data_IF_188657545871
#
_entry.id   IF_188657545871
#
_cell.length_a   1.000
_cell.length_b   1.000
_cell.length_c   1.000
_cell.angle_alpha   90.00
_cell.angle_beta   90.00
_cell.angle_gamma   90.00
#
_symmetry.space_group_name_H-M   'P 1'
#
loop_
_entity.id
_entity.type
_entity.pdbx_description
1 polymer ?
#
# COMPACT_ATOMS: atom_id res chain seq x y z
N UNK A 1 -82.71 11.59 -6.14
CA UNK A 1 -82.18 10.75 -5.87
C UNK A 1 -81.34 9.75 -6.30
N UNK A 2 -80.69 10.48 -7.47
CA UNK A 2 -79.79 9.89 -8.42
C UNK A 2 -78.28 10.35 -8.15
N UNK A 3 -77.75 11.63 -7.53
CA UNK A 3 -76.65 11.90 -7.16
C UNK A 3 -76.05 11.03 -5.97
N UNK A 4 -76.35 10.40 -5.71
CA UNK A 4 -76.42 9.47 -4.46
C UNK A 4 -75.53 8.43 -4.34
N UNK A 5 -75.89 7.63 -5.57
CA UNK A 5 -75.75 6.67 -6.34
C UNK A 5 -74.11 6.57 -6.78
N UNK A 6 -73.71 7.55 -6.92
CA UNK A 6 -72.35 7.63 -7.83
C UNK A 6 -71.35 8.03 -7.28
N UNK A 7 -71.51 8.52 -6.03
CA UNK A 7 -70.88 8.83 -4.51
C UNK A 7 -70.39 7.89 -4.00
N UNK A 8 -70.97 6.91 -4.24
CA UNK A 8 -70.69 6.03 -3.62
C UNK A 8 -69.73 4.82 -4.35
N UNK A 9 -70.19 4.91 -6.03
CA UNK A 9 -69.09 4.00 -6.72
C UNK A 9 -68.02 4.24 -6.64
N UNK A 10 -68.02 5.46 -6.59
CA UNK A 10 -66.23 6.76 -6.82
C UNK A 10 -66.01 6.35 -5.67
N UNK A 11 -66.59 6.09 -4.26
CA UNK A 11 -65.43 6.11 -3.27
C UNK A 11 -65.58 4.36 -3.03
N UNK A 12 -65.67 3.49 -3.27
CA UNK A 12 -65.70 2.21 -3.94
C UNK A 12 -64.30 1.72 -4.90
N UNK A 13 -64.60 2.54 -6.01
CA UNK A 13 -63.47 2.62 -6.82
C UNK A 13 -61.94 3.07 -6.66
N UNK A 14 -62.50 4.15 -5.63
CA UNK A 14 -61.06 4.41 -5.06
C UNK A 14 -60.46 3.63 -3.74
N UNK A 15 -61.46 2.88 -3.22
CA UNK A 15 -60.44 1.94 -2.27
C UNK A 15 -60.30 0.22 -2.79
N UNK A 16 -60.51 0.13 -3.98
CA UNK A 16 -60.30 -0.75 -4.98
C UNK A 16 -59.01 -0.52 -5.17
N UNK A 17 -58.70 0.78 -6.08
CA UNK A 17 -57.24 1.02 -6.41
C UNK A 17 -56.18 1.25 -5.40
N UNK A 18 -56.46 2.04 -4.09
CA UNK A 18 -55.74 1.71 -3.21
C UNK A 18 -55.20 0.53 -2.57
N UNK A 19 -56.25 -0.64 -2.60
CA UNK A 19 -56.00 -2.10 -2.53
C UNK A 19 -55.19 -2.96 -3.22
N UNK A 20 -55.41 -2.72 -4.72
CA UNK A 20 -54.02 -2.61 -5.50
C UNK A 20 -53.02 -2.17 -5.82
N UNK A 21 -53.42 -0.83 -5.58
CA UNK A 21 -51.72 -0.33 -5.48
C UNK A 21 -50.88 -0.61 -4.67
N UNK A 22 -51.60 -1.32 -3.15
CA UNK A 22 -50.44 -1.63 -1.54
C UNK A 22 -50.13 -2.77 -2.18
N UNK A 23 -51.06 -3.67 -3.11
CA UNK A 23 -50.89 -5.26 -3.49
C UNK A 23 -49.52 -4.78 -4.13
N UNK A 24 -49.71 -3.87 -5.36
CA UNK A 24 -48.82 -4.05 -6.43
C UNK A 24 -47.15 -3.51 -5.57
N UNK A 25 -47.58 -2.18 -5.32
CA UNK A 25 -46.07 -2.15 -4.33
C UNK A 25 -45.51 -2.92 -3.45
N UNK A 26 -46.05 -3.57 -3.04
CA UNK A 26 -45.68 -4.85 -1.95
C UNK A 26 -45.02 -5.89 -2.87
N UNK A 27 -45.55 -6.22 -3.75
CA UNK A 27 -45.31 -7.52 -4.78
C UNK A 27 -43.91 -6.86 -5.49
N UNK A 28 -43.91 -5.54 -5.60
CA UNK A 28 -42.51 -4.97 -6.79
C UNK A 28 -41.64 -4.84 -5.01
N UNK A 29 -41.88 -4.41 -4.47
CA UNK A 29 -40.90 -3.90 -3.50
C UNK A 29 -40.74 -5.48 -3.02
N UNK A 30 -40.87 -6.23 -2.55
CA UNK A 30 -40.37 -7.69 -2.55
C UNK A 30 -39.52 -8.84 -3.57
N UNK A 31 -40.52 -8.12 -4.94
CA UNK A 31 -39.13 -8.48 -5.69
C UNK A 31 -38.18 -8.35 -6.10
N UNK A 32 -37.70 -6.49 -5.68
CA UNK A 32 -36.54 -6.00 -6.14
C UNK A 32 -36.00 -6.19 -4.95
N UNK A 33 -36.45 -6.31 -3.71
CA UNK A 33 -35.37 -6.74 -2.37
C UNK A 33 -34.85 -8.06 -2.94
N UNK A 34 -35.37 -8.95 -3.24
CA UNK A 34 -34.66 -10.08 -3.24
C UNK A 34 -33.90 -10.55 -4.90
N UNK A 35 -34.25 -9.58 -5.12
CA UNK A 35 -33.49 -8.83 -6.29
C UNK A 35 -31.93 -8.77 -5.97
N UNK A 36 -32.32 -7.65 -4.81
CA UNK A 36 -31.05 -6.86 -4.58
C UNK A 36 -30.32 -7.50 -3.75
N UNK A 37 -31.22 -8.62 -2.70
CA UNK A 37 -29.78 -9.41 -2.03
C UNK A 37 -29.02 -9.96 -2.89
N UNK A 38 -29.45 -10.88 -3.89
CA UNK A 38 -29.00 -11.78 -4.32
C UNK A 38 -27.71 -11.03 -5.42
N UNK A 39 -28.41 -9.71 -5.91
CA UNK A 39 -27.03 -9.11 -6.10
C UNK A 39 -26.32 -8.69 -5.41
N UNK A 40 -26.33 -7.78 -3.97
CA UNK A 40 -25.48 -7.64 -2.82
C UNK A 40 -24.21 -8.20 -2.92
N UNK A 41 -24.40 -9.60 -2.73
CA UNK A 41 -23.21 -10.08 -2.52
C UNK A 41 -22.55 -10.49 -3.62
N UNK A 42 -22.34 -10.32 -4.90
CA UNK A 42 -21.48 -9.94 -6.05
C UNK A 42 -20.76 -8.47 -5.89
N UNK A 43 -21.81 -7.67 -5.73
CA UNK A 43 -21.25 -6.22 -5.34
C UNK A 43 -20.29 -6.35 -4.28
N UNK A 44 -20.88 -6.66 -2.99
CA UNK A 44 -19.77 -6.53 -1.70
C UNK A 44 -18.78 -7.34 -1.66
N UNK A 45 -18.69 -8.82 -2.66
CA UNK A 45 -17.39 -9.18 -3.34
C UNK A 45 -16.11 -8.32 -3.95
N UNK A 46 -17.47 -7.67 -5.25
CA UNK A 46 -15.99 -6.75 -5.76
C UNK A 46 -15.46 -5.68 -4.96
N UNK A 47 -15.91 -5.11 -4.13
CA UNK A 47 -15.42 -4.25 -3.44
C UNK A 47 -14.51 -4.79 -2.13
N UNK A 48 -14.57 -6.07 -1.82
CA UNK A 48 -13.98 -6.76 -0.66
C UNK A 48 -12.53 -7.58 -1.24
N UNK A 49 -12.67 -7.45 -2.32
CA UNK A 49 -11.60 -8.37 -3.22
C UNK A 49 -10.09 -7.19 -3.64
N UNK A 50 -10.41 -6.53 -3.46
CA UNK A 50 -9.33 -5.57 -3.46
C UNK A 50 -9.88 -3.79 -2.71
N UNK A 51 -9.24 -4.19 -0.88
CA UNK A 51 -9.05 -3.16 -0.11
C UNK A 51 -8.60 -1.62 -0.52
N UNK A 52 -9.46 -1.22 -1.54
CA UNK A 52 -8.94 0.42 -1.82
C UNK A 52 -9.38 0.54 -3.44
N UNK A 53 -9.24 -0.25 -4.30
CA UNK A 53 -8.67 0.17 -5.29
C UNK A 53 -9.61 0.49 -6.11
N UNK A 54 -11.61 -0.09 -5.94
CA UNK A 54 -12.59 0.91 -6.34
C UNK A 54 -13.25 1.79 -5.34
N UNK A 55 -12.38 2.23 -4.18
CA UNK A 55 -12.73 3.29 -3.48
C UNK A 55 -13.29 4.61 -4.09
N UNK A 56 -12.27 4.78 -5.50
CA UNK A 56 -12.90 6.12 -6.26
C UNK A 56 -14.07 5.85 -6.77
N UNK A 57 -14.31 4.72 -7.68
CA UNK A 57 -14.90 4.45 -8.29
C UNK A 57 -16.33 4.29 -7.81
N UNK A 58 -16.39 3.90 -6.10
CA UNK A 58 -17.52 3.93 -5.13
C UNK A 58 -17.85 5.29 -4.88
N UNK A 59 -16.89 5.86 -4.60
CA UNK A 59 -17.12 7.47 -4.49
C UNK A 59 -17.46 8.28 -5.09
N UNK A 60 -17.09 8.48 -6.54
CA UNK A 60 -17.90 8.52 -7.54
C UNK A 60 -19.44 8.35 -7.49
N UNK A 61 -19.98 7.06 -8.11
CA UNK A 61 -20.90 6.64 -7.83
C UNK A 61 -22.38 7.20 -6.92
N UNK A 62 -21.41 6.82 -5.42
CA UNK A 62 -21.89 7.39 -4.51
C UNK A 62 -22.26 9.03 -4.50
N UNK A 63 -21.21 9.73 -4.97
CA UNK A 63 -21.62 11.08 -4.78
C UNK A 63 -22.89 11.70 -5.97
N UNK A 64 -22.55 10.73 -7.18
CA UNK A 64 -23.61 11.19 -8.53
C UNK A 64 -25.11 10.59 -7.88
N UNK A 65 -25.21 9.37 -6.87
CA UNK A 65 -26.18 8.74 -6.30
C UNK A 65 -27.23 10.09 -5.47
N UNK A 66 -26.22 10.64 -4.44
CA UNK A 66 -26.98 11.99 -3.70
C UNK A 66 -26.90 12.50 -4.22
N UNK A 67 -26.28 13.53 -5.25
CA UNK A 67 -26.87 14.57 -5.64
C UNK A 67 -27.88 14.26 -6.78
N UNK A 68 -27.99 13.10 -7.28
CA UNK A 68 -29.48 12.80 -8.52
C UNK A 68 -29.98 12.52 -7.27
N UNK A 69 -30.71 11.92 -6.16
CA UNK A 69 -31.41 11.90 -5.45
C UNK A 69 -32.26 13.45 -4.16
N UNK A 70 -31.14 14.60 -4.47
CA UNK A 70 -30.76 15.50 -3.70
C UNK A 70 -32.42 16.27 -4.99
N UNK A 71 -31.51 16.33 -6.69
CA UNK A 71 -32.46 16.82 -7.54
C UNK A 71 -33.83 16.54 -7.51
N UNK A 72 -33.48 15.33 -7.20
CA UNK A 72 -35.39 14.52 -7.45
C UNK A 72 -36.21 15.30 -6.29
N UNK A 73 -35.52 15.50 -5.18
CA UNK A 73 -36.38 16.05 -3.92
C UNK A 73 -36.66 16.92 -3.76
N UNK A 74 -35.73 17.70 -4.45
CA UNK A 74 -35.46 19.40 -4.38
C UNK A 74 -36.95 19.97 -4.50
N UNK A 75 -37.28 19.76 -5.70
CA UNK A 75 -38.61 20.50 -5.76
C UNK A 75 -40.04 20.33 -4.47
N UNK A 76 -39.85 19.22 -4.21
CA UNK A 76 -40.78 18.70 -3.00
C UNK A 76 -40.16 19.21 -1.69
N UNK A 77 -38.67 19.55 -1.23
CA UNK A 77 -38.71 20.20 0.12
C UNK A 77 -38.74 21.71 -0.47
N UNK A 78 -38.60 22.19 -1.68
CA UNK A 78 -38.61 23.46 -1.72
C UNK A 78 -39.86 23.89 -1.64
N UNK A 79 -41.08 22.90 -1.93
CA UNK A 79 -42.56 23.19 -1.54
C UNK A 79 -42.82 23.19 -0.22
N UNK A 80 -42.61 22.24 0.40
CA UNK A 80 -42.66 22.31 1.60
C UNK A 80 -42.00 23.11 2.11
N UNK A 81 -40.39 23.57 2.22
CA UNK A 81 -39.89 24.40 2.87
C UNK A 81 -39.26 25.68 2.39
N UNK A 82 -40.19 26.66 2.35
CA UNK A 82 -39.85 27.66 1.76
C UNK A 82 -38.87 28.59 1.65
N UNK A 83 -37.90 28.15 2.83
CA UNK A 83 -36.29 28.64 3.36
C UNK A 83 -35.47 28.80 2.32
N UNK A 84 -35.91 28.03 1.79
CA UNK A 84 -34.94 27.88 -0.07
C UNK A 84 -35.72 28.82 -0.81
N UNK A 85 -37.42 29.02 -1.02
CA UNK A 85 -37.45 29.52 -2.09
C UNK A 85 -37.51 31.12 -1.93
N UNK A 86 -37.18 31.36 -0.82
CA UNK A 86 -37.13 33.04 -1.18
C UNK A 86 -36.27 33.55 -1.56
N UNK A 87 -34.93 32.87 -2.25
CA UNK A 87 -34.29 33.96 -2.43
C UNK A 87 -33.35 33.35 -4.17
N UNK A 88 -34.66 33.14 -4.89
CA UNK A 88 -33.91 32.74 -6.43
C UNK A 88 -34.49 34.15 -7.32
N UNK A 89 -34.97 35.39 -6.69
CA UNK A 89 -35.02 36.63 -7.28
C UNK A 89 -34.37 37.48 -6.41
N UNK A 90 -33.51 37.65 -5.46
CA UNK A 90 -32.46 39.04 -5.27
C UNK A 90 -32.01 38.86 -6.67
N UNK A 91 -32.12 39.66 -7.73
CA UNK A 91 -31.29 40.63 -8.79
C UNK A 91 -30.23 41.55 -7.06
N UNK A 92 -28.97 40.72 -7.07
CA UNK A 92 -28.09 41.36 -6.09
C UNK A 92 -27.72 42.91 -6.95
N UNK A 93 -28.68 43.80 -6.19
CA UNK A 93 -28.23 45.16 -6.02
C UNK A 93 -26.88 45.01 -5.18
N UNK A 94 -25.73 45.10 -6.64
CA UNK A 94 -24.24 45.78 -6.15
C UNK A 94 -24.55 46.94 -4.83
N UNK A 95 -25.09 46.48 -3.84
CA UNK A 95 -24.78 47.99 -2.86
C UNK A 95 -23.43 47.87 -2.63
N UNK A 96 -22.31 48.91 -2.69
CA UNK A 96 -21.13 48.77 -2.83
C UNK A 96 -21.00 48.25 -1.29
N UNK A 97 -19.30 47.46 -0.79
CA UNK A 97 -19.60 47.41 0.10
C UNK A 97 -18.62 48.53 1.16
N UNK A 98 -19.90 48.95 2.07
CA UNK A 98 -18.60 49.62 2.90
C UNK A 98 -17.45 48.96 3.71
N UNK A 99 -15.85 50.08 3.14
CA UNK A 99 -14.95 49.30 3.01
C UNK A 99 -14.09 49.33 4.38
N UNK A 100 -15.51 48.84 5.54
CA UNK A 100 -14.59 48.83 7.00
C UNK A 100 -14.58 47.66 8.00
N UNK A 101 -15.30 46.56 7.13
CA UNK A 101 -15.00 45.53 7.81
C UNK A 101 -14.38 44.34 7.21
N UNK A 102 -12.76 44.61 7.20
CA UNK A 102 -12.51 43.58 6.59
C UNK A 102 -12.31 42.21 7.56
N UNK A 103 -13.19 41.30 7.10
CA UNK A 103 -12.31 40.16 8.30
C UNK A 103 -11.41 39.75 7.60
N UNK A 104 -10.35 40.02 8.16
CA UNK A 104 -9.06 39.12 7.96
C UNK A 104 -8.59 37.96 7.83
N UNK A 105 -9.40 37.57 6.59
CA UNK A 105 -9.26 35.85 6.67
C UNK A 105 -7.27 35.81 6.41
N UNK A 106 -7.00 35.33 7.47
CA UNK A 106 -5.78 34.43 7.49
C UNK A 106 -5.06 34.13 6.94
N UNK A 107 -3.48 34.23 5.94
CA UNK A 107 -3.35 33.85 4.93
C UNK A 107 -3.82 32.25 4.62
N UNK A 108 -3.49 31.46 6.00
CA UNK A 108 -3.27 30.14 6.01
C UNK A 108 -4.67 29.64 5.19
N UNK A 109 -5.72 30.10 5.47
CA UNK A 109 -7.25 29.59 4.72
C UNK A 109 -7.12 29.16 3.39
N UNK A 110 -6.21 29.48 2.46
CA UNK A 110 -6.07 29.16 1.28
C UNK A 110 -4.58 27.81 0.87
N UNK A 111 -4.20 27.61 2.35
CA UNK A 111 -3.07 26.65 2.15
C UNK A 111 -3.63 25.33 1.37
N UNK A 112 -3.65 24.69 0.69
CA UNK A 112 -4.13 23.18 0.59
C UNK A 112 -3.03 22.04 1.02
N UNK A 113 -3.75 21.68 2.39
CA UNK A 113 -3.12 20.33 2.25
C UNK A 113 -2.77 19.68 1.58
N UNK A 114 -1.69 19.48 0.95
CA UNK A 114 -1.13 18.48 0.13
C UNK A 114 -1.22 16.89 0.71
N UNK A 115 -2.59 16.29 0.35
CA UNK A 115 -2.38 14.56 0.85
C UNK A 115 -1.70 14.08 0.41
N UNK A 116 -0.56 13.44 1.85
CA UNK A 116 0.26 12.92 1.61
C UNK A 116 0.00 11.79 1.43
N UNK A 117 -0.87 11.53 0.34
CA UNK A 117 -0.98 9.88 -0.30
C UNK A 117 0.60 8.79 -0.50
N UNK A 118 0.09 7.79 0.20
CA UNK A 118 1.50 7.10 0.28
C UNK A 118 1.59 6.38 -1.49
N UNK A 119 2.87 6.73 -1.83
CA UNK A 119 2.99 6.04 -3.30
C UNK A 119 2.53 4.62 -3.11
N UNK A 120 2.08 4.33 -4.78
CA UNK A 120 0.80 2.93 -5.09
C UNK A 120 2.13 1.94 -5.35
N UNK A 121 3.08 2.52 -5.94
CA UNK A 121 3.83 1.17 -6.68
C UNK A 121 5.54 2.03 -6.59
N UNK A 122 6.56 0.48 -6.91
CA UNK A 122 7.68 1.14 -7.15
C UNK A 122 7.88 2.05 -8.51
N UNK A 123 8.64 2.83 -8.24
CA UNK A 123 9.49 3.77 -9.11
C UNK A 123 10.86 3.60 -9.57
N UNK A 124 10.51 3.54 -10.61
CA UNK A 124 12.37 3.40 -11.17
C UNK A 124 12.63 4.80 -11.77
N UNK A 125 14.06 5.56 -11.29
CA UNK A 125 14.40 6.62 -11.07
C UNK A 125 15.98 6.24 -11.81
N UNK A 126 16.12 7.13 -12.87
CA UNK A 126 17.53 7.57 -13.69
C UNK A 126 18.25 8.68 -12.85
N UNK A 127 19.53 8.48 -12.15
CA UNK A 127 20.02 9.10 -11.25
C UNK A 127 21.03 10.31 -12.17
N UNK A 128 20.98 11.29 -11.36
CA UNK A 128 21.48 12.57 -12.57
C UNK A 128 22.32 12.88 -11.87
N UNK A 129 23.14 13.98 -12.26
CA UNK A 129 24.17 14.37 -11.94
C UNK A 129 24.28 14.99 -10.86
N UNK A 130 24.92 14.82 -9.46
CA UNK A 130 24.96 15.50 -8.38
C UNK A 130 23.45 14.55 -7.47
N UNK A 131 23.41 13.35 -7.72
CA UNK A 131 22.45 12.66 -6.90
C UNK A 131 23.54 11.55 -5.90
N UNK A 132 22.97 11.35 -4.60
CA UNK A 132 24.00 10.76 -3.81
C UNK A 132 22.81 9.72 -3.11
N UNK A 133 22.82 8.56 -2.36
CA UNK A 133 21.95 8.19 -1.83
C UNK A 133 20.84 8.85 -0.90
N UNK A 134 21.36 9.70 -0.37
CA UNK A 134 21.24 10.34 0.92
C UNK A 134 19.92 11.50 0.38
N UNK A 135 20.62 12.34 -0.80
CA UNK A 135 19.32 13.13 -1.30
C UNK A 135 18.25 12.59 -2.32
N UNK A 136 18.43 11.18 -2.97
CA UNK A 136 17.02 10.36 -3.19
C UNK A 136 16.52 10.29 -2.08
N UNK A 137 16.80 9.57 -1.26
CA UNK A 137 15.89 8.70 0.05
C UNK A 137 15.18 9.98 0.94
N UNK A 138 16.06 11.65 0.50
CA UNK A 138 15.21 12.60 1.51
C UNK A 138 14.09 12.92 0.20
N UNK A 139 14.10 13.16 -1.18
CA UNK A 139 13.24 13.31 -2.32
C UNK A 139 12.43 12.74 -2.25
N UNK A 140 12.15 11.50 -1.93
CA UNK A 140 11.43 10.40 -2.04
C UNK A 140 10.89 10.22 -0.16
N UNK A 141 11.63 10.97 0.52
CA UNK A 141 11.18 10.35 2.05
C UNK A 141 10.56 9.01 2.44
N UNK A 142 11.96 8.22 2.21
CA UNK A 142 12.25 7.23 2.31
C UNK A 142 13.77 7.23 3.15
N UNK A 143 13.81 5.79 3.48
CA UNK A 143 15.11 5.51 4.16
C UNK A 143 16.75 5.25 3.24
N UNK A 144 17.87 5.54 3.43
CA UNK A 144 18.57 5.37 2.69
C UNK A 144 18.61 3.70 2.16
N UNK A 145 19.06 2.81 3.14
CA UNK A 145 18.94 1.94 3.12
C UNK A 145 17.92 0.82 2.53
N UNK A 146 16.88 1.03 2.25
CA UNK A 146 15.55 0.71 1.66
C UNK A 146 15.86 1.36 0.15
N UNK A 147 16.80 2.12 -0.58
CA UNK A 147 17.39 2.04 -1.74
C UNK A 147 18.12 1.30 -2.16
N UNK A 148 19.14 1.36 -0.65
CA UNK A 148 20.09 -0.03 -0.86
C UNK A 148 19.52 -1.40 -1.16
N UNK A 149 19.04 -1.77 0.07
CA UNK A 149 18.12 -3.01 -0.47
C UNK A 149 17.63 -3.30 -1.66
N UNK A 150 16.61 -2.56 -2.24
CA UNK A 150 15.91 -2.41 -3.24
C UNK A 150 16.61 -2.79 -4.53
N UNK A 151 17.95 -1.85 -4.51
CA UNK A 151 18.91 -2.01 -5.47
C UNK A 151 20.14 -2.71 -5.25
N UNK A 152 20.20 -3.49 -4.05
CA UNK A 152 21.18 -4.47 -3.96
C UNK A 152 22.24 -4.16 -4.07
N UNK A 153 22.39 -2.93 -3.57
CA UNK A 153 23.72 -1.69 -3.36
C UNK A 153 24.44 -2.40 -1.95
N UNK A 154 25.58 -2.28 -2.08
CA UNK A 154 26.44 -2.53 -0.85
C UNK A 154 27.04 -1.64 -0.41
N UNK A 155 26.90 -0.28 -1.09
CA UNK A 155 27.31 0.88 -0.45
C UNK A 155 26.82 2.32 -1.10
N UNK A 156 27.26 3.38 -1.03
CA UNK A 156 26.68 4.65 -1.57
C UNK A 156 27.21 5.09 -2.79
N UNK A 157 27.63 4.34 -3.58
CA UNK A 157 28.34 4.55 -4.97
C UNK A 157 27.47 4.22 -5.97
N UNK A 158 26.57 5.40 -6.62
CA UNK A 158 25.55 5.30 -7.57
C UNK A 158 26.17 5.88 -8.74
N UNK A 159 26.02 5.72 -9.81
CA UNK A 159 26.27 6.21 -11.27
C UNK A 159 25.34 7.16 -12.33
N UNK A 160 26.06 8.53 -12.37
CA UNK A 160 24.86 8.73 -13.75
C UNK A 160 24.45 8.35 -14.67
N UNK A 161 22.93 8.02 -14.53
CA UNK A 161 22.44 6.73 -15.28
C UNK A 161 21.88 5.98 -15.16
N UNK A 162 22.32 5.25 -13.65
CA UNK A 162 21.88 4.05 -13.22
C UNK A 162 20.31 4.11 -13.07
N UNK A 163 19.63 3.28 -12.95
CA UNK A 163 18.23 3.27 -12.84
C UNK A 163 17.95 2.73 -11.63
N UNK A 164 17.06 3.27 -10.61
CA UNK A 164 17.32 3.16 -9.68
C UNK A 164 15.75 2.89 -9.18
N UNK A 165 15.39 1.47 -8.19
CA UNK A 165 13.94 0.99 -8.00
C UNK A 165 13.80 1.69 -6.83
N UNK A 166 12.78 2.50 -6.34
CA UNK A 166 12.64 3.61 -5.38
C UNK A 166 11.08 3.05 -4.63
N UNK A 167 11.23 2.55 -3.93
CA UNK A 167 10.03 2.00 -3.10
C UNK A 167 9.10 2.95 -2.32
N UNK A 168 7.46 2.66 -2.37
CA UNK A 168 6.50 3.73 -2.27
C UNK A 168 6.88 4.37 -0.39
N UNK A 169 7.45 2.95 0.46
CA UNK A 169 7.81 3.16 1.82
C UNK A 169 8.82 3.07 2.23
N UNK A 170 9.43 3.86 3.53
CA UNK A 170 11.01 2.73 4.34
C UNK A 170 10.20 1.28 4.38
N UNK A 171 11.23 0.61 3.81
CA UNK A 171 11.24 -0.88 4.10
C UNK A 171 11.44 -1.66 3.56
N UNK A 172 11.19 -2.61 3.00
CA UNK A 172 11.65 -3.82 2.27
C UNK A 172 10.53 -3.98 1.61
N UNK A 173 11.15 -4.65 -0.10
CA UNK A 173 10.08 -5.58 -1.43
C UNK A 173 11.08 -7.05 -1.11
N UNK A 174 10.07 -7.71 -0.93
CA UNK A 174 9.96 -9.02 -0.68
C UNK A 174 9.72 -9.91 -2.03
N UNK A 175 10.31 -10.65 -2.67
CA UNK A 175 9.31 -12.10 -3.46
C UNK A 175 8.94 -12.88 -2.62
N UNK A 176 7.68 -13.26 -2.82
CA UNK A 176 7.24 -14.32 -1.66
C UNK A 176 7.30 -15.62 -2.42
N UNK A 177 7.84 -16.49 -1.86
CA UNK A 177 8.02 -18.06 -1.85
C UNK A 177 7.35 -18.68 -1.42
N UNK A 178 7.38 -20.54 -1.91
CA UNK A 178 6.33 -21.10 -1.56
C UNK A 178 6.61 -21.37 -0.02
N UNK A 179 5.32 -21.25 0.64
CA UNK A 179 4.94 -21.43 1.86
C UNK A 179 5.41 -20.88 3.00
N UNK A 180 5.34 -19.49 2.96
CA UNK A 180 5.75 -18.21 3.23
C UNK A 180 4.25 -17.51 3.42
N UNK A 181 4.47 -16.72 5.05
CA UNK A 181 3.06 -16.21 5.92
C UNK A 181 3.56 -14.92 5.93
N UNK A 182 2.12 -13.85 5.97
CA UNK A 182 2.44 -12.17 6.34
C UNK A 182 3.47 -12.44 7.42
N UNK A 183 3.60 -13.16 8.67
CA UNK A 183 3.69 -13.47 10.16
C UNK A 183 5.32 -13.73 9.79
N UNK A 184 5.42 -14.59 8.84
CA UNK A 184 7.03 -15.64 8.82
C UNK A 184 7.80 -14.63 8.05
N UNK A 185 7.20 -13.79 7.04
CA UNK A 185 7.73 -12.77 6.72
C UNK A 185 8.42 -11.32 7.18
N UNK A 186 6.93 -10.88 8.07
CA UNK A 186 7.11 -9.78 9.17
C UNK A 186 8.16 -10.09 9.72
N UNK A 187 7.94 -11.42 10.67
CA UNK A 187 9.26 -11.68 11.83
C UNK A 187 10.84 -11.87 11.04
N UNK A 188 10.54 -12.09 9.73
CA UNK A 188 12.27 -12.48 9.29
C UNK A 188 12.48 -11.14 8.90
N UNK A 189 12.07 -10.08 8.87
CA UNK A 189 12.64 -8.68 8.36
C UNK A 189 12.06 -7.69 10.17
N UNK A 190 11.99 -8.37 10.90
CA UNK A 190 11.91 -7.74 11.92
C UNK A 190 10.76 -6.07 11.76
N UNK A 191 9.52 -6.78 11.67
CA UNK A 191 8.35 -5.78 10.91
C UNK A 191 6.75 -6.04 11.69
N UNK A 192 6.09 -5.47 11.67
CA UNK A 192 4.78 -5.49 12.45
C UNK A 192 3.99 -6.27 11.28
N UNK A 193 3.36 -7.27 11.59
CA UNK A 193 2.08 -8.48 10.11
C UNK A 193 1.31 -7.46 10.20
N UNK A 194 0.61 -6.43 11.22
CA UNK A 194 -0.41 -5.52 10.58
C UNK A 194 0.05 -4.24 9.59
N UNK A 195 1.13 -4.29 9.88
CA UNK A 195 1.25 -3.11 9.30
C UNK A 195 1.71 -3.63 7.45
N UNK A 196 1.77 -4.93 7.37
CA UNK A 196 1.95 -5.48 5.95
C UNK A 196 0.67 -5.43 5.59
N UNK A 197 0.11 -6.17 6.36
CA UNK A 197 -1.61 -6.27 6.09
C UNK A 197 -2.60 -5.31 5.84
N UNK A 198 -2.15 -3.74 6.60
CA UNK A 198 -2.73 -3.11 6.11
C UNK A 198 -2.14 -1.49 5.36
N UNK A 199 -1.54 -1.94 4.44
CA UNK A 199 -0.71 -1.52 3.64
C UNK A 199 -1.31 -2.06 2.18
N UNK A 200 -2.19 -0.41 1.71
CA UNK A 200 -3.21 -0.83 0.77
C UNK A 200 -2.72 -1.09 -0.92
N UNK A 201 -1.31 -1.29 -0.98
CA UNK A 201 -0.54 -1.35 -1.98
C UNK A 201 -0.43 -3.35 -2.29
N UNK A 202 -0.53 -3.73 -1.06
CA UNK A 202 -0.52 -5.16 -0.72
C UNK A 202 -0.91 -6.00 -1.46
N UNK A 203 -1.28 -6.98 -2.34
CA UNK A 203 -2.55 -7.94 -2.76
C UNK A 203 -2.09 -8.85 -2.35
N UNK A 204 -3.45 -9.64 -1.66
CA UNK A 204 -3.76 -11.02 -1.10
C UNK A 204 -4.25 -11.81 -2.50
N UNK A 205 -4.15 -13.21 -1.86
CA UNK A 205 -5.00 -14.34 -3.08
C UNK A 205 -6.72 -14.12 -1.92
N UNK A 206 -6.61 -14.15 -0.67
CA UNK A 206 -7.67 -14.31 -0.04
C UNK A 206 -7.48 -13.09 0.85
N UNK A 207 -8.30 -11.98 1.09
CA UNK A 207 -8.55 -10.51 2.08
C UNK A 207 -8.95 -11.21 3.43
N UNK A 208 -9.15 -12.43 3.50
CA UNK A 208 -9.71 -12.98 5.33
C UNK A 208 -8.64 -13.47 5.60
N UNK A 209 -7.74 -14.54 5.22
CA UNK A 209 -6.81 -15.86 5.40
C UNK A 209 -5.43 -14.74 5.21
N UNK A 210 -5.38 -13.74 4.38
CA UNK A 210 -4.43 -12.74 3.70
C UNK A 210 -3.01 -13.60 3.21
N UNK A 211 -3.79 -14.97 2.00
CA UNK A 211 -2.97 -15.77 1.23
C UNK A 211 -2.32 -15.17 0.74
N UNK A 212 -0.79 -15.13 0.60
CA UNK A 212 0.09 -14.97 -0.51
C UNK A 212 0.22 -15.66 -2.00
N UNK A 213 0.49 -15.02 -2.82
CA UNK A 213 0.71 -15.63 -4.36
C UNK A 213 2.49 -15.90 -4.34
N UNK A 214 3.09 -16.99 -4.80
CA UNK A 214 4.01 -17.27 -5.12
C UNK A 214 4.52 -16.88 -6.03
N UNK A 215 5.51 -15.40 -5.70
CA UNK A 215 6.05 -15.18 -6.87
C UNK A 215 5.65 -13.52 -6.87
N UNK A 216 4.91 -13.09 -6.18
CA UNK A 216 4.24 -11.87 -5.73
C UNK A 216 5.22 -10.74 -5.03
N UNK A 217 5.22 -9.67 -5.24
CA UNK A 217 6.54 -8.55 -4.58
C UNK A 217 5.50 -8.22 -3.19
N UNK A 218 5.87 -8.70 -2.35
CA UNK A 218 5.51 -8.04 -0.86
C UNK A 218 6.32 -6.98 -0.35
N UNK A 219 5.16 -5.43 -0.54
CA UNK A 219 6.32 -4.27 0.57
C UNK A 219 6.16 -5.02 1.86
N UNK A 220 6.84 -4.77 2.86
CA UNK A 220 7.18 -5.06 3.75
C UNK A 220 7.60 -3.44 4.52
N UNK A 221 6.41 -2.66 5.13
CA UNK A 221 7.24 -1.51 5.86
C UNK A 221 7.64 -1.36 6.68
N UNK A 222 8.42 -0.84 7.40
CA UNK A 222 9.63 -0.61 8.17
C UNK A 222 9.99 -2.06 8.85
N UNK A 223 10.60 -2.72 7.96
CA UNK A 223 11.25 -4.11 7.57
C UNK A 223 12.98 -3.43 7.43
N UNK A 224 13.95 -4.21 8.37
CA UNK A 224 14.81 -4.31 8.46
C UNK A 224 15.89 -5.64 8.11
N UNK A 225 16.39 -5.57 6.70
CA UNK A 225 17.48 -7.01 6.45
C UNK A 225 17.61 -7.50 7.49
N UNK A 226 18.07 -8.58 8.17
CA UNK A 226 18.80 -9.23 8.77
C UNK A 226 20.43 -9.33 8.50
N UNK A 227 20.90 -8.48 9.73
CA UNK A 227 23.06 -8.80 9.72
C UNK A 227 22.86 -10.15 9.24
N UNK A 228 23.91 -10.93 8.30
CA UNK A 228 24.65 -11.54 8.60
C UNK A 228 24.88 -12.17 9.12
N UNK A 229 24.68 -13.03 10.26
CA UNK A 229 25.71 -12.97 11.79
C UNK A 229 26.63 -14.40 10.70
N UNK A 230 27.94 -13.99 11.12
CA UNK A 230 29.11 -15.02 10.50
C UNK A 230 28.75 -16.37 10.98
N UNK A 231 28.59 -17.22 10.05
CA UNK A 231 28.47 -18.59 10.67
C UNK A 231 29.80 -19.43 10.91
N UNK A 232 29.98 -19.50 12.53
CA UNK A 232 31.49 -19.74 13.09
C UNK A 232 30.98 -21.51 12.70
N UNK A 233 31.81 -21.40 11.53
CA UNK A 233 32.13 -23.18 11.62
C UNK A 233 32.58 -24.08 12.22
N UNK A 234 31.97 -24.75 13.48
CA UNK A 234 33.01 -25.17 14.30
C UNK A 234 33.95 -26.40 13.53
N UNK A 235 34.69 -26.45 13.70
CA UNK A 235 35.97 -26.72 13.05
C UNK A 235 36.58 -28.23 13.81
N UNK A 236 35.79 -29.57 13.44
CA UNK A 236 36.10 -30.65 14.01
C UNK A 236 37.85 -30.58 13.63
N UNK A 237 38.47 -30.37 15.14
CA UNK A 237 40.20 -30.74 14.67
C UNK A 237 40.89 -31.90 14.36
N UNK A 238 40.44 -32.20 13.08
CA UNK A 238 41.50 -33.53 12.93
C UNK A 238 42.98 -32.76 12.77
N UNK A 239 43.60 -33.18 13.51
CA UNK A 239 45.01 -33.34 14.12
C UNK A 239 45.78 -34.10 13.16
N UNK A 240 46.53 -33.04 12.34
CA UNK A 240 47.17 -33.12 10.98
C UNK A 240 48.41 -32.53 11.53
N UNK A 241 49.25 -33.92 11.57
CA UNK A 241 50.92 -33.50 11.57
C UNK A 241 51.49 -32.50 10.84
N UNK A 242 52.56 -32.04 11.68
CA UNK A 242 52.89 -30.55 10.59
C UNK A 242 54.29 -30.99 10.39
N UNK A 243 54.70 -31.04 9.24
CA UNK A 243 56.10 -31.22 8.50
C UNK A 243 57.15 -30.22 8.76
N UNK A 244 57.65 -30.17 9.16
CA UNK A 244 59.12 -28.79 9.44
C UNK A 244 60.05 -29.80 8.28
N UNK A 245 60.34 -28.78 7.08
CA UNK A 245 61.48 -29.25 5.80
C UNK A 245 61.22 -28.37 4.90
N UNK A 246 62.26 -27.68 3.66
CA UNK A 246 62.08 -26.78 2.87
C UNK A 246 61.57 -27.27 2.10
N UNK A 247 60.50 -26.38 1.83
CA UNK A 247 58.71 -26.50 1.00
C UNK A 247 59.42 -26.47 -0.52
N UNK A 248 59.22 -27.39 -0.96
CA UNK A 248 59.64 -28.04 -2.51
C UNK A 248 58.32 -26.42 -3.22
N UNK A 249 59.37 -25.55 -3.95
CA UNK A 249 59.13 -24.78 -4.70
C UNK A 249 57.71 -25.26 -5.99
N UNK A 250 56.63 -24.44 -5.73
CA UNK A 250 56.13 -25.50 -7.03
C UNK A 250 56.66 -24.56 -7.99
N UNK A 251 56.17 -25.36 -9.42
CA UNK A 251 56.90 -24.58 -10.59
C UNK A 251 55.89 -23.37 -10.65
N UNK A 252 55.00 -23.18 -10.52
CA UNK A 252 54.32 -21.92 -10.84
C UNK A 252 54.51 -20.43 -9.51
N UNK A 253 55.84 -20.59 -9.21
CA UNK A 253 55.88 -19.78 -8.18
C UNK A 253 55.54 -19.31 -6.76
N UNK A 254 54.24 -19.96 -6.44
CA UNK A 254 53.53 -19.94 -5.32
C UNK A 254 53.78 -21.31 -4.52
N UNK A 255 54.18 -21.32 -3.54
CA UNK A 255 54.61 -22.05 -1.96
C UNK A 255 53.42 -21.56 -0.93
N UNK A 256 52.56 -22.82 -0.56
CA UNK A 256 52.20 -21.89 1.25
C UNK A 256 53.33 -21.62 1.92
N UNK A 257 53.49 -20.76 2.79
CA UNK A 257 54.09 -20.44 3.82
C UNK A 257 53.76 -21.42 4.92
N UNK A 258 52.99 -21.90 5.26
CA UNK A 258 52.69 -22.99 6.64
C UNK A 258 51.84 -23.93 5.89
N UNK A 259 51.99 -25.40 6.66
CA UNK A 259 51.42 -26.35 6.78
C UNK A 259 50.50 -26.30 7.32
N UNK A 260 49.75 -25.43 7.66
CA UNK A 260 48.84 -25.48 8.51
C UNK A 260 47.04 -25.16 7.89
N UNK A 261 46.06 -25.89 8.58
CA UNK A 261 44.74 -25.92 8.69
C UNK A 261 43.94 -24.49 7.71
N UNK A 262 43.82 -24.08 6.92
CA UNK A 262 43.00 -22.13 6.24
C UNK A 262 41.83 -22.36 7.24
N UNK A 263 42.54 -21.38 8.37
CA UNK A 263 41.03 -21.07 9.06
C UNK A 263 40.27 -19.85 8.76
N UNK A 264 40.38 -19.03 7.57
CA UNK A 264 39.31 -18.22 7.26
C UNK A 264 39.62 -17.91 5.64
N UNK A 265 38.68 -18.40 5.00
CA UNK A 265 39.03 -18.19 3.14
C UNK A 265 39.06 -16.59 3.57
N UNK A 266 39.27 -16.29 1.99
CA UNK A 266 39.33 -15.19 1.50
C UNK A 266 37.89 -14.81 1.47
N UNK A 267 36.95 -13.93 1.48
CA UNK A 267 35.36 -13.30 1.59
C UNK A 267 35.51 -11.87 1.12
N UNK A 268 34.63 -11.16 1.27
CA UNK A 268 34.19 -10.02 0.26
C UNK A 268 34.52 -8.78 1.35
N UNK A 269 34.59 -9.09 2.69
CA UNK A 269 35.19 -8.86 4.13
C UNK A 269 36.50 -8.75 4.58
N UNK A 270 37.12 -9.77 4.06
CA UNK A 270 38.26 -10.75 4.63
C UNK A 270 39.23 -10.69 3.63
N UNK A 271 40.09 -9.96 2.88
CA UNK A 271 40.77 -10.11 1.68
C UNK A 271 42.03 -11.27 1.40
N UNK A 272 42.01 -11.95 2.85
CA UNK A 272 42.82 -12.91 3.31
C UNK A 272 42.96 -13.94 3.75
N UNK A 273 44.18 -15.00 3.10
CA UNK A 273 43.66 -16.44 3.35
C UNK A 273 44.37 -16.48 4.88
N UNK A 274 43.70 -17.37 5.66
CA UNK A 274 44.39 -17.19 7.58
C UNK A 274 45.06 -18.80 7.40
N UNK A 275 46.03 -19.01 8.25
CA UNK A 275 46.36 -20.00 7.90
C UNK A 275 46.52 -20.79 9.75
N UNK A 276 46.14 -21.52 10.35
CA UNK A 276 46.22 -22.12 11.42
C UNK A 276 47.60 -22.57 11.67
N UNK A 277 48.86 -21.87 12.61
CA UNK A 277 49.58 -22.65 13.02
C UNK A 277 50.08 -22.52 14.61
N UNK A 278 50.58 -23.61 15.55
CA UNK A 278 50.88 -23.29 16.52
C UNK A 278 51.92 -21.55 16.64
N UNK A 279 51.80 -21.27 17.97
CA UNK A 279 52.95 -20.37 18.50
C UNK A 279 54.26 -20.82 18.16
N UNK A 280 55.13 -20.12 17.58
CA UNK A 280 56.62 -19.87 17.39
C UNK A 280 56.85 -20.88 15.97
N UNK A 281 55.60 -21.35 15.38
CA UNK A 281 55.80 -21.90 14.06
C UNK A 281 56.69 -20.71 12.89
N UNK A 282 57.23 -20.88 12.05
CA UNK A 282 58.00 -20.14 11.58
C UNK A 282 57.80 -20.02 10.23
N UNK A 283 57.34 -18.65 9.30
CA UNK A 283 56.94 -18.29 8.44
C UNK A 283 58.34 -17.93 7.05
#
# INVERSE_FOLDING_TARGET
MFFFASTRSILFGIFEFFGFLGLYLKKKIIFSSEKFEKNKNYFVKIFIVKRGRYNRLFLHFATIGVLGFGILIAPFLASTYPVFSANSSTSAKITEPNTQQLISVDANVFQTDISQKPRDKVIEYSVQRGDTISTIANKFGISEDTIRWANGLSGDSITVGDTLKILPVTGIAHKVISGETVYSIAKYYDSNPQQIVDFPFNEFANPETFSLVIGQILIVPDGVKPSEVPVQRIRQNISRQYYAGPIPVSPGGFSWPLSGGISQYASWYHMAIDITAPVGTPV
#
